data_IF_823951869360
#
_entry.id   IF_823951869360
#
_cell.length_a   1.000
_cell.length_b   1.000
_cell.length_c   1.000
_cell.angle_alpha   90.00
_cell.angle_beta   90.00
_cell.angle_gamma   90.00
#
_symmetry.space_group_name_H-M   'P 1'
#
loop_
_entity.id
_entity.type
_entity.pdbx_description
1 polymer ?
#
# COMPACT_ATOMS: atom_id res chain seq x y z
N UNK A 1 -14.31 1.03 14.19
CA UNK A 1 -14.64 0.43 12.71
C UNK A 1 -13.64 -0.54 12.62
N UNK A 2 -13.72 -1.61 12.18
CA UNK A 2 -13.02 -3.17 12.12
C UNK A 2 -12.64 -3.52 10.97
N UNK A 3 -11.61 -3.88 10.36
CA UNK A 3 -11.00 -4.56 9.04
C UNK A 3 -10.07 -5.70 9.55
N UNK A 4 -11.01 -6.84 8.51
CA UNK A 4 -10.36 -7.95 8.44
C UNK A 4 -9.02 -7.94 8.28
N UNK A 5 -8.26 -8.97 8.57
CA UNK A 5 -6.89 -9.11 7.80
C UNK A 5 -7.79 -10.16 6.09
N UNK A 6 -9.04 -11.11 6.25
CA UNK A 6 -9.81 -11.54 5.13
C UNK A 6 -9.87 -10.32 4.00
N UNK A 7 -10.28 -8.81 4.93
CA UNK A 7 -10.55 -7.53 3.34
C UNK A 7 -9.45 -7.21 3.34
N UNK A 8 -8.55 -7.09 3.88
CA UNK A 8 -7.52 -6.83 2.93
C UNK A 8 -6.47 -7.85 2.35
N UNK A 9 -6.88 -9.06 2.89
CA UNK A 9 -6.19 -10.14 1.44
C UNK A 9 -7.08 -9.60 -0.33
N UNK A 10 -8.41 -9.80 0.13
CA UNK A 10 -9.38 -9.34 -1.04
C UNK A 10 -8.67 -7.83 -1.80
N UNK A 11 -8.56 -6.83 -0.86
CA UNK A 11 -8.39 -6.16 -1.63
C UNK A 11 -6.85 -5.85 -2.11
N UNK A 12 -5.89 -6.75 -1.26
CA UNK A 12 -4.41 -7.10 -2.21
C UNK A 12 -4.66 -7.60 -3.27
N UNK A 13 -5.69 -8.68 -3.71
CA UNK A 13 -6.00 -9.97 -4.83
C UNK A 13 -6.41 -9.17 -5.67
N UNK A 14 -6.82 -8.47 -5.25
CA UNK A 14 -7.63 -7.24 -6.56
C UNK A 14 -7.34 -6.62 -6.96
N UNK A 15 -6.47 -5.78 -6.56
CA UNK A 15 -5.03 -4.92 -7.16
C UNK A 15 -4.20 -5.28 -7.62
N UNK A 16 -3.74 -6.19 -7.13
CA UNK A 16 -2.37 -6.90 -7.81
C UNK A 16 -2.08 -8.48 -8.31
N UNK A 17 -3.11 -8.90 -8.09
CA UNK A 17 -3.44 -9.97 -8.78
C UNK A 17 -4.83 -9.78 -10.12
N UNK A 18 -5.55 -8.97 -10.01
CA UNK A 18 -6.52 -8.97 -11.15
C UNK A 18 -6.19 -8.17 -11.92
N UNK A 19 -5.88 -6.95 -11.20
CA UNK A 19 -5.55 -5.66 -12.32
C UNK A 19 -4.18 -5.54 -13.05
N UNK A 20 -2.96 -6.10 -12.21
CA UNK A 20 -1.99 -5.75 -12.36
C UNK A 20 -1.07 -7.14 -12.78
N UNK A 21 -1.64 -8.17 -12.61
CA UNK A 21 -1.46 -9.50 -13.17
C UNK A 21 0.03 -10.56 -12.03
N UNK A 22 0.10 -9.40 -11.27
CA UNK A 22 0.68 -10.50 -10.13
C UNK A 22 0.62 -11.30 -9.11
N UNK A 23 1.35 -12.53 -9.22
CA UNK A 23 0.69 -13.61 -8.12
C UNK A 23 0.93 -12.51 -6.74
N UNK A 24 0.37 -13.13 -5.55
CA UNK A 24 0.46 -12.91 -4.27
C UNK A 24 0.20 -14.26 -3.40
N UNK A 25 0.97 -13.92 -2.49
CA UNK A 25 0.50 -15.12 -1.24
C UNK A 25 0.34 -14.42 -0.22
N UNK A 26 -0.22 -14.67 1.18
CA UNK A 26 -0.15 -14.51 2.31
C UNK A 26 1.06 -14.67 3.63
N UNK A 27 1.60 -13.68 4.42
CA UNK A 27 2.43 -14.47 4.92
C UNK A 27 1.60 -13.92 6.29
N UNK A 28 2.04 -15.08 7.39
CA UNK A 28 1.76 -15.22 8.37
C UNK A 28 2.87 -14.30 9.64
N UNK A 29 3.94 -13.94 9.11
CA UNK A 29 5.08 -13.04 10.00
C UNK A 29 4.88 -11.84 9.32
N UNK A 30 5.48 -10.61 10.06
CA UNK A 30 5.97 -9.46 9.68
C UNK A 30 6.88 -9.62 8.76
N UNK A 31 7.21 -8.46 7.43
CA UNK A 31 8.44 -8.63 6.47
C UNK A 31 8.95 -7.62 6.98
N UNK A 32 10.29 -8.18 6.81
CA UNK A 32 11.52 -7.65 7.42
C UNK A 32 11.82 -6.70 5.97
N UNK A 33 11.95 -4.94 5.83
CA UNK A 33 12.45 -4.62 5.24
C UNK A 33 14.11 -3.32 5.17
N UNK A 34 14.28 -3.84 6.34
CA UNK A 34 15.47 -2.57 6.58
C UNK A 34 16.78 -3.20 6.02
N UNK A 35 17.51 -2.57 5.48
CA UNK A 35 18.56 -2.55 4.73
C UNK A 35 18.21 -2.69 3.19
N UNK A 36 17.43 -3.35 3.06
CA UNK A 36 16.64 -3.16 1.44
C UNK A 36 15.69 -2.06 1.04
N UNK A 37 16.16 -1.34 -0.23
CA UNK A 37 15.37 0.10 -0.64
C UNK A 37 14.06 -0.31 -0.64
N UNK A 38 12.98 0.30 -0.16
CA UNK A 38 11.83 0.63 -0.56
C UNK A 38 11.39 1.91 -0.51
N UNK A 39 9.79 1.43 -0.70
CA UNK A 39 8.69 2.39 -0.59
C UNK A 39 7.85 2.37 -0.17
N UNK A 40 7.26 3.29 0.75
CA UNK A 40 6.11 3.48 1.54
C UNK A 40 5.08 4.65 0.77
N UNK A 41 3.81 4.12 0.51
CA UNK A 41 3.02 5.45 -0.38
C UNK A 41 1.86 5.41 1.08
N UNK A 42 1.28 6.71 0.91
CA UNK A 42 0.36 6.56 2.06
C UNK A 42 -0.77 7.12 1.41
N UNK A 43 -2.39 7.64 2.73
CA UNK A 43 -3.03 8.10 1.86
C UNK A 43 -4.12 7.94 2.92
N UNK A 44 -4.55 9.52 3.44
CA UNK A 44 -5.77 9.93 4.27
C UNK A 44 -6.73 9.66 4.14
N UNK A 45 -7.75 8.99 5.05
CA UNK A 45 -9.08 8.73 4.38
C UNK A 45 -9.59 10.13 5.85
N UNK A 46 -10.58 11.02 5.09
CA UNK A 46 -11.10 11.49 6.42
C UNK A 46 -12.67 12.10 6.14
N UNK A 47 -13.58 12.57 7.39
CA UNK A 47 -14.84 12.66 7.18
C UNK A 47 -15.59 11.77 7.94
N UNK A 48 -16.19 11.20 7.60
CA UNK A 48 -17.24 10.24 8.48
C UNK A 48 -16.35 9.22 9.63
N UNK A 49 -15.18 8.81 8.77
CA UNK A 49 -13.70 7.69 9.62
C UNK A 49 -13.20 8.52 9.39
N UNK A 50 -12.03 8.33 10.09
CA UNK A 50 -10.44 9.47 9.94
C UNK A 50 -9.43 7.82 10.18
N UNK A 51 -8.63 8.11 8.99
CA UNK A 51 -7.66 6.96 9.17
C UNK A 51 -6.80 7.15 8.06
N UNK A 52 -5.28 6.43 7.85
CA UNK A 52 -4.68 6.63 7.07
C UNK A 52 -4.26 4.89 6.25
N UNK A 53 -4.51 5.25 4.98
CA UNK A 53 -3.87 3.56 4.26
C UNK A 53 -1.86 3.83 3.96
N UNK A 54 -1.50 2.66 4.66
CA UNK A 54 0.00 3.13 4.09
C UNK A 54 0.25 1.39 3.61
N UNK A 55 0.83 1.65 2.19
CA UNK A 55 1.19 0.61 1.14
C UNK A 55 2.75 0.48 1.13
N UNK A 56 3.42 -0.61 1.61
CA UNK A 56 4.69 -0.61 1.24
C UNK A 56 5.70 -1.81 0.77
N UNK A 57 6.43 -1.45 -0.10
CA UNK A 57 7.25 -2.50 -0.89
C UNK A 57 8.27 -2.56 -1.39
N UNK A 58 9.10 -4.05 -1.80
CA UNK A 58 10.41 -3.38 -2.03
C UNK A 58 10.57 -2.71 -3.69
N UNK A 59 11.51 -1.82 -3.48
CA UNK A 59 11.95 -1.23 -4.94
C UNK A 59 11.61 -1.91 -6.24
N UNK A 60 11.92 -3.13 -5.97
CA UNK A 60 12.18 -4.04 -7.26
C UNK A 60 10.56 -4.06 -7.86
N UNK A 61 9.40 -4.39 -6.91
CA UNK A 61 8.10 -4.57 -7.28
C UNK A 61 7.78 -3.01 -7.37
N UNK A 62 7.85 -2.19 -6.64
CA UNK A 62 7.54 -0.65 -7.01
C UNK A 62 7.76 -0.37 -9.03
N UNK A 63 8.89 -0.95 -9.40
CA UNK A 63 9.32 -0.91 -10.50
C UNK A 63 8.81 -2.10 -11.60
N UNK A 64 8.43 -2.78 -10.76
CA UNK A 64 7.50 -3.35 -11.55
C UNK A 64 6.24 -2.90 -12.10
N UNK A 65 6.00 -2.72 -10.87
CA UNK A 65 4.32 -1.99 -11.21
C UNK A 65 4.14 -0.74 -12.44
N UNK A 66 5.22 0.28 -11.87
CA UNK A 66 5.12 0.71 -12.97
C UNK A 66 5.82 0.51 -14.22
N UNK A 67 6.50 -0.01 -14.56
CA UNK A 67 6.95 -1.15 -15.79
C UNK A 67 5.23 -1.37 -16.44
N UNK A 68 4.69 -2.01 -15.78
CA UNK A 68 3.19 -2.69 -16.47
C UNK A 68 2.64 -1.29 -16.46
N UNK A 69 2.52 -0.37 -15.12
CA UNK A 69 1.05 0.52 -15.47
C UNK A 69 1.17 1.73 -16.84
N UNK A 70 2.73 2.00 -16.88
CA UNK A 70 3.31 2.77 -17.76
C UNK A 70 3.86 2.30 -19.28
N UNK A 71 3.56 1.03 -19.63
CA UNK A 71 3.72 0.05 -20.79
C UNK A 71 5.07 0.58 -21.09
N UNK A 72 6.32 0.43 -19.72
CA UNK A 72 7.88 0.21 -20.59
C UNK A 72 8.39 -0.63 -19.78
N UNK A 73 9.47 -0.63 -20.04
CA UNK A 73 11.16 -1.67 -19.43
C UNK A 73 11.46 -1.35 -18.23
N UNK A 74 11.45 -2.62 -17.54
CA UNK A 74 11.40 -2.19 -16.21
C UNK A 74 12.70 -1.72 -15.79
N UNK A 75 13.89 -1.74 -16.66
CA UNK A 75 15.46 -0.69 -16.77
C UNK A 75 14.94 0.42 -16.90
N UNK A 76 14.12 1.36 -17.60
CA UNK A 76 13.54 2.51 -18.45
C UNK A 76 12.68 3.35 -17.47
N UNK A 77 11.98 2.42 -16.27
CA UNK A 77 11.19 3.42 -15.23
C UNK A 77 11.97 4.42 -14.86
N UNK A 78 11.33 5.54 -14.76
CA UNK A 78 12.13 6.94 -13.68
C UNK A 78 12.10 6.61 -12.38
N UNK A 79 12.61 7.15 -11.80
CA UNK A 79 12.21 7.35 -9.99
C UNK A 79 10.57 8.04 -9.85
N UNK A 80 10.64 9.32 -10.87
CA UNK A 80 9.31 9.78 -10.77
C UNK A 80 7.87 8.84 -11.20
N UNK A 81 8.05 7.56 -12.04
CA UNK A 81 7.18 7.45 -12.86
C UNK A 81 7.02 6.27 -11.19
N UNK A 82 7.73 5.46 -10.88
CA UNK A 82 8.23 4.50 -10.02
C UNK A 82 7.06 4.99 -8.79
N UNK A 83 7.76 5.96 -7.97
CA UNK A 83 6.65 6.87 -7.18
C UNK A 83 5.40 6.72 -7.62
N UNK A 84 4.78 7.69 -8.53
CA UNK A 84 3.49 7.50 -9.07
C UNK A 84 2.82 6.58 -9.29
N UNK A 85 3.07 5.13 -9.76
CA UNK A 85 2.56 4.27 -9.47
C UNK A 85 2.24 3.43 -8.18
N UNK A 86 3.16 4.00 -7.58
CA UNK A 86 2.97 3.39 -5.90
C UNK A 86 2.00 4.28 -5.47
N UNK A 87 1.81 5.15 -5.68
CA UNK A 87 1.37 6.69 -5.00
C UNK A 87 -0.28 5.79 -5.76
N UNK A 88 -0.54 5.37 -7.15
CA UNK A 88 -1.98 5.32 -7.53
C UNK A 88 -1.88 4.09 -6.99
N UNK A 89 -0.98 2.88 -6.46
CA UNK A 89 -1.80 1.96 -5.91
C UNK A 89 -2.21 1.74 -4.54
N UNK A 90 -1.36 2.92 -4.07
CA UNK A 90 -1.85 3.33 -2.61
C UNK A 90 -3.39 4.01 -2.37
N UNK A 91 -3.79 4.89 -3.91
CA UNK A 91 -4.79 5.14 -3.51
C UNK A 91 -6.37 4.59 -4.16
N UNK A 92 -5.99 3.33 -4.83
CA UNK A 92 -6.86 1.86 -5.07
C UNK A 92 -6.66 1.50 -4.16
N UNK A 93 -6.33 1.44 -3.23
CA UNK A 93 -6.32 0.37 -1.83
C UNK A 93 -6.75 1.40 -1.06
N UNK A 94 -6.57 2.94 -1.11
CA UNK A 94 -7.20 3.35 0.04
C UNK A 94 -9.07 3.34 -0.44
N UNK A 95 -9.16 3.16 -1.41
CA UNK A 95 -10.41 3.73 -2.15
C UNK A 95 -11.47 2.56 -1.52
N UNK A 96 -10.49 1.18 -1.84
CA UNK A 96 -10.97 -0.11 -1.90
C UNK A 96 -11.38 0.03 0.00
N UNK A 97 -10.78 -0.01 0.78
CA UNK A 97 -10.66 0.50 2.33
C UNK A 97 -11.97 1.01 2.59
N UNK A 98 -12.48 2.43 1.96
CA UNK A 98 -13.13 3.63 1.94
C UNK A 98 -14.51 2.81 2.02
N UNK A 99 -14.55 2.25 1.02
CA UNK A 99 -15.24 1.03 0.41
C UNK A 99 -16.28 0.25 2.00
N UNK A 100 -15.35 -0.14 2.54
CA UNK A 100 -15.82 -0.82 3.74
C UNK A 100 -16.39 0.08 4.94
N UNK A 101 -15.99 1.60 4.97
CA UNK A 101 -16.93 1.96 5.91
C UNK A 101 -17.78 2.85 5.38
N UNK A 102 -18.49 2.76 6.68
CA UNK A 102 -20.52 3.03 6.24
C UNK A 102 -20.51 4.42 6.29
N UNK A 103 -19.78 5.53 6.10
CA UNK A 103 -19.70 6.72 6.39
C UNK A 103 -18.98 7.67 4.62
N UNK A 104 -19.57 8.32 4.61
CA UNK A 104 -19.26 9.43 3.17
C UNK A 104 -17.70 10.20 3.90
N UNK A 105 -16.80 9.42 3.11
CA UNK A 105 -15.18 9.98 3.57
C UNK A 105 -14.82 10.23 2.18
N UNK A 106 -13.52 11.59 2.37
CA UNK A 106 -13.13 11.29 1.04
C UNK A 106 -11.63 11.07 0.94
N UNK A 107 -10.89 11.14 0.60
CA UNK A 107 -9.47 10.77 -0.01
C UNK A 107 -8.29 11.91 -0.18
N UNK A 108 -7.35 12.10 0.37
CA UNK A 108 -6.30 12.79 0.19
C UNK A 108 -5.42 12.45 -0.98
N UNK A 109 -4.28 13.40 -1.85
CA UNK A 109 -3.53 13.05 -2.91
C UNK A 109 -2.52 11.98 -1.94
N UNK A 110 -1.88 10.60 -2.41
CA UNK A 110 -1.29 10.09 -2.14
C UNK A 110 0.49 10.72 -1.36
N UNK A 111 0.82 10.55 -0.20
CA UNK A 111 2.38 10.80 -0.35
C UNK A 111 3.40 9.50 -0.24
N UNK A 112 4.78 9.82 -0.78
CA UNK A 112 5.37 8.54 -1.32
C UNK A 112 7.00 8.73 -0.35
N UNK A 113 7.63 7.71 0.07
CA UNK A 113 8.21 8.05 0.62
C UNK A 113 9.24 6.86 0.56
N UNK A 114 10.47 6.84 0.08
CA UNK A 114 11.90 5.80 0.19
C UNK A 114 13.13 5.76 0.75
N UNK A 115 13.56 4.48 1.19
CA UNK A 115 14.72 4.67 1.88
C UNK A 115 15.01 3.01 2.12
N UNK A 116 16.52 2.66 2.94
CA UNK A 116 16.89 1.42 3.43
C UNK A 116 16.49 1.01 4.24
N UNK A 117 16.30 2.60 5.92
CA UNK A 117 15.92 2.73 6.74
C UNK A 117 15.11 3.46 7.52
N UNK A 118 13.61 3.21 6.36
CA UNK A 118 12.82 4.04 6.35
C UNK A 118 11.44 3.38 7.38
N UNK A 119 11.24 4.86 8.63
CA UNK A 119 10.32 4.72 9.66
C UNK A 119 9.09 5.60 9.14
N UNK A 120 8.10 4.73 9.10
CA UNK A 120 7.05 5.85 9.31
C UNK A 120 6.35 5.93 10.09
N UNK A 121 5.82 6.92 10.48
CA UNK A 121 5.19 7.20 12.36
C UNK A 121 4.22 8.08 11.58
N UNK A 122 2.45 7.70 12.29
CA UNK A 122 1.75 8.53 12.06
C UNK A 122 0.86 9.20 13.12
N UNK A 123 1.13 10.13 13.64
CA UNK A 123 1.12 10.82 15.06
C UNK A 123 -0.46 10.66 15.44
N UNK A 124 -0.94 10.30 16.51
CA UNK A 124 -2.42 10.20 16.99
C UNK A 124 -2.90 9.02 16.28
N UNK A 125 -2.45 8.29 15.84
CA UNK A 125 -3.19 7.16 15.02
C UNK A 125 -2.45 5.71 15.64
N UNK A 126 -3.47 4.79 15.41
CA UNK A 126 -3.23 3.21 15.92
C UNK A 126 -3.58 2.07 14.63
N UNK A 127 -2.59 0.90 14.94
CA UNK A 127 -2.59 0.37 13.70
C UNK A 127 -3.89 -0.34 14.28
N UNK A 128 -4.92 -0.91 12.95
CA UNK A 128 -6.37 -1.33 13.24
C UNK A 128 -6.41 -2.28 12.32
N UNK A 129 -5.44 -3.03 11.39
CA UNK A 129 -5.37 -3.60 10.30
C UNK A 129 -4.30 -3.99 9.73
N UNK A 130 -3.42 -5.17 9.71
CA UNK A 130 -2.44 -5.05 9.05
C UNK A 130 -2.06 -6.29 8.28
N UNK A 131 -1.18 -6.45 7.35
CA UNK A 131 -1.10 -8.25 6.70
C UNK A 131 -0.26 -7.22 5.48
N UNK A 132 0.74 -8.81 5.46
CA UNK A 132 2.02 -9.35 4.88
C UNK A 132 1.78 -9.93 3.71
N UNK A 133 2.43 -9.84 2.38
CA UNK A 133 2.05 -10.77 1.46
C UNK A 133 3.89 -10.45 1.02
N UNK A 134 4.21 -11.97 0.00
CA UNK A 134 4.57 -12.38 -0.73
C UNK A 134 4.14 -11.72 -2.76
N UNK A 135 4.86 -11.14 -2.78
CA UNK A 135 3.84 -10.01 -4.31
C UNK A 135 4.92 -10.75 -5.69
N UNK A 136 5.07 -11.77 -6.15
CA UNK A 136 6.21 -12.23 -6.96
C UNK A 136 7.96 -12.08 -6.48
N UNK A 137 7.72 -13.19 -5.58
CA UNK A 137 8.77 -13.16 -4.56
C UNK A 137 9.35 -11.76 -3.76
N UNK A 138 8.41 -10.73 -3.74
CA UNK A 138 8.73 -9.71 -3.40
C UNK A 138 8.20 -9.35 -2.05
N UNK A 139 8.28 -8.61 -0.98
CA UNK A 139 7.52 -8.06 0.17
C UNK A 139 6.77 -6.91 -0.26
N UNK A 140 5.51 -7.27 0.43
CA UNK A 140 4.30 -6.66 0.28
C UNK A 140 3.84 -5.95 1.79
N UNK A 141 3.41 -4.85 2.10
CA UNK A 141 2.92 -4.70 3.11
C UNK A 141 1.47 -3.52 3.29
N UNK A 142 0.40 -4.47 3.76
CA UNK A 142 -0.63 -2.87 3.71
C UNK A 142 -1.03 -2.73 5.48
N UNK A 143 -1.01 -1.64 6.04
CA UNK A 143 -1.30 -1.35 7.37
C UNK A 143 -2.80 -0.05 6.85
N UNK A 144 -3.69 -0.12 7.87
CA UNK A 144 -4.74 0.64 8.20
C UNK A 144 -4.45 1.28 9.34
N UNK A 145 -4.61 2.57 9.63
CA UNK A 145 -4.23 3.31 11.02
C UNK A 145 -5.92 4.07 11.34
N UNK A 146 -6.06 4.14 12.19
CA UNK A 146 -7.14 4.93 12.80
C UNK A 146 -6.78 5.66 13.41
N UNK A 147 -7.45 7.30 13.20
CA UNK A 147 -6.72 8.57 13.99
C UNK A 147 -7.48 8.37 15.15
N UNK A 148 -6.75 8.65 16.88
CA UNK A 148 -7.33 8.29 17.83
C UNK A 148 -8.30 9.30 18.44
N UNK A 149 -9.24 9.34 19.28
CA UNK A 149 -10.11 10.32 19.18
C UNK A 149 -9.79 11.45 19.88
#
# INVERSE_FOLDING_TARGET
MEFSTEDLGQIVSDIWTSMLGFPVQARSAPVEMNGTRHLSASVQISGGWDGTVLVSCAEGLARKVAATMFDVEENTTTDDEIRDALGEVANMTAGNVKALVESYCRLSLPMVAEGRELAISIPGSRVVAQASFDCDDAPLTIEVYEKAA
#
